data_IF_831351402019
#
_entry.id   IF_831351402019
#
_cell.length_a   1.000
_cell.length_b   1.000
_cell.length_c   1.000
_cell.angle_alpha   90.00
_cell.angle_beta   90.00
_cell.angle_gamma   90.00
#
_symmetry.space_group_name_H-M   'P 1'
#
loop_
_entity.id
_entity.type
_entity.pdbx_description
1 polymer ?
#
# COMPACT_ATOMS: atom_id res chain seq x y z
N UNK A 1 3.31 9.12 -4.18
CA UNK A 1 4.75 8.18 -3.06
C UNK A 1 4.71 6.80 -3.70
N UNK A 2 5.67 6.48 -3.79
CA UNK A 2 6.53 5.03 -3.92
C UNK A 2 6.65 4.43 -3.05
N UNK A 3 6.53 3.19 -2.16
CA UNK A 3 7.14 2.39 -1.49
C UNK A 3 7.67 1.23 -1.41
N UNK A 4 8.93 1.26 -1.48
CA UNK A 4 9.54 -0.18 -1.72
C UNK A 4 9.02 -1.66 -0.64
N UNK A 5 8.19 -2.90 -1.35
CA UNK A 5 7.82 -3.11 -0.80
C UNK A 5 8.52 -4.33 -0.01
N UNK A 6 9.74 -4.48 -0.09
CA UNK A 6 10.84 -5.36 0.32
C UNK A 6 11.24 -4.90 1.57
N UNK A 7 11.05 -3.39 1.65
CA UNK A 7 11.78 -2.88 2.66
C UNK A 7 11.00 -3.17 4.25
N UNK A 8 9.51 -4.20 3.81
CA UNK A 8 8.69 -3.89 4.84
C UNK A 8 8.05 -5.57 4.87
N UNK A 9 7.81 -5.99 3.69
CA UNK A 9 7.15 -7.05 3.55
C UNK A 9 8.21 -8.17 2.79
N UNK A 10 8.40 -9.07 3.71
CA UNK A 10 8.98 -10.62 3.35
C UNK A 10 8.50 -11.09 2.23
N UNK A 11 9.08 -12.29 1.21
CA UNK A 11 8.76 -12.94 0.38
C UNK A 11 7.61 -13.82 0.92
N UNK A 12 6.25 -13.31 0.06
CA UNK A 12 4.77 -13.75 0.25
C UNK A 12 3.95 -13.51 1.72
N UNK A 13 4.90 -11.95 1.86
CA UNK A 13 4.13 -11.42 3.25
C UNK A 13 3.36 -10.35 2.96
N UNK A 14 2.45 -10.27 3.89
CA UNK A 14 1.48 -8.96 3.51
C UNK A 14 1.17 -8.38 4.99
N UNK A 15 1.47 -9.01 6.15
CA UNK A 15 1.57 -8.43 7.40
C UNK A 15 2.71 -7.93 8.11
N UNK A 16 2.68 -6.74 8.66
CA UNK A 16 3.66 -6.05 9.20
C UNK A 16 4.20 -6.46 10.63
N UNK A 17 5.10 -6.66 11.23
CA UNK A 17 5.65 -6.80 12.79
C UNK A 17 5.84 -5.29 13.43
N UNK A 18 5.53 -5.02 14.45
CA UNK A 18 5.19 -3.57 15.03
C UNK A 18 6.16 -2.94 14.49
N UNK A 19 7.32 -3.03 14.60
CA UNK A 19 8.52 -2.24 14.47
C UNK A 19 8.79 -1.61 12.86
N UNK A 20 8.44 -2.59 11.47
CA UNK A 20 8.40 -2.38 10.46
C UNK A 20 7.04 -1.55 10.06
N UNK A 21 5.93 -1.74 10.66
CA UNK A 21 4.38 -0.62 11.18
C UNK A 21 4.75 0.09 11.40
N UNK A 22 5.45 0.42 12.55
CA UNK A 22 5.84 1.70 13.17
C UNK A 22 6.49 2.63 12.31
N UNK A 23 7.90 1.93 11.32
CA UNK A 23 8.32 2.64 10.51
C UNK A 23 7.77 3.30 9.16
N UNK A 24 6.85 2.68 8.86
CA UNK A 24 6.01 2.55 7.26
C UNK A 24 5.26 3.75 8.03
N UNK A 25 4.18 3.71 8.91
CA UNK A 25 3.44 4.50 9.72
C UNK A 25 4.13 5.95 9.67
N UNK A 26 5.46 6.50 10.15
CA UNK A 26 6.57 7.35 10.01
C UNK A 26 6.80 8.00 8.80
N UNK A 27 7.29 6.87 7.87
CA UNK A 27 7.34 7.26 5.98
C UNK A 27 5.77 7.55 5.74
N UNK A 28 4.96 7.26 5.34
CA UNK A 28 3.35 7.49 5.34
C UNK A 28 3.37 8.95 5.91
N UNK A 29 3.32 9.03 7.26
CA UNK A 29 3.26 10.27 7.73
C UNK A 29 4.18 11.72 7.15
N UNK A 30 5.34 11.63 7.14
CA UNK A 30 6.58 12.27 6.67
C UNK A 30 6.28 12.97 5.20
N UNK A 31 5.98 12.08 4.26
CA UNK A 31 6.00 11.77 2.76
C UNK A 31 4.66 12.22 2.48
N UNK A 32 3.76 11.74 2.77
CA UNK A 32 2.11 12.46 2.12
C UNK A 32 0.91 12.81 2.42
N UNK A 33 1.04 12.23 3.84
CA UNK A 33 0.00 12.66 4.56
C UNK A 33 -1.01 13.98 5.15
N UNK A 34 0.61 14.81 5.25
CA UNK A 34 0.04 16.46 5.02
C UNK A 34 -0.51 16.62 3.89
N UNK A 35 -0.28 16.28 2.64
CA UNK A 35 -0.55 16.60 1.49
C UNK A 35 -2.13 16.32 1.66
N UNK A 36 -2.40 15.12 1.77
CA UNK A 36 -3.58 14.74 1.82
C UNK A 36 -3.95 15.05 2.02
N UNK A 37 -4.15 15.30 3.74
CA UNK A 37 -5.10 15.94 4.70
C UNK A 37 -5.56 17.32 4.22
N UNK A 38 -4.13 18.14 3.55
CA UNK A 38 -4.85 19.40 2.71
C UNK A 38 -5.64 19.51 1.72
N UNK A 39 -5.45 18.78 1.01
CA UNK A 39 -6.96 18.66 0.00
C UNK A 39 -8.09 17.60 0.19
N UNK A 40 -7.91 16.85 1.38
CA UNK A 40 -9.01 16.75 1.91
C UNK A 40 -9.71 17.25 2.48
N UNK A 41 -9.22 18.78 3.62
CA UNK A 41 -9.95 20.01 4.13
C UNK A 41 -10.27 20.30 3.37
N UNK A 42 -9.79 21.15 1.40
CA UNK A 42 -9.98 21.87 0.99
C UNK A 42 -11.14 20.95 -0.04
N UNK A 43 -11.96 19.82 0.22
CA UNK A 43 -13.18 19.12 -0.25
C UNK A 43 -12.61 19.56 -2.06
N UNK A 44 -11.41 18.86 -2.09
CA UNK A 44 -10.63 18.46 -3.41
C UNK A 44 -10.20 17.16 -3.57
N UNK A 45 -10.24 16.86 -2.88
CA UNK A 45 -9.49 15.23 -2.70
C UNK A 45 -10.82 14.53 -3.25
N UNK A 46 -10.50 13.43 -4.64
CA UNK A 46 -11.49 12.69 -4.73
C UNK A 46 -11.27 11.11 -4.54
N UNK A 47 -9.83 10.88 -4.38
CA UNK A 47 -9.75 9.38 -4.40
C UNK A 47 -8.20 9.51 -3.97
N UNK A 48 -7.82 8.72 -2.96
CA UNK A 48 -6.89 8.21 -2.54
C UNK A 48 -6.57 6.77 -3.35
N UNK A 49 -5.56 6.63 -4.53
CA UNK A 49 -5.64 5.06 -4.89
C UNK A 49 -4.20 4.60 -4.20
N UNK A 50 -4.37 3.52 -3.57
CA UNK A 50 -3.01 2.62 -3.10
C UNK A 50 -2.63 1.37 -3.95
N UNK A 51 -1.91 1.27 -4.79
CA UNK A 51 -1.75 0.29 -5.63
C UNK A 51 -0.67 -0.53 -5.21
N UNK A 52 -0.71 -2.15 -4.99
CA UNK A 52 0.34 -2.94 -4.70
C UNK A 52 0.54 -3.57 -6.37
N UNK A 53 1.75 -4.09 -5.96
CA UNK A 53 2.43 -4.70 -7.52
C UNK A 53 3.28 -5.32 -6.97
N UNK A 54 3.44 -6.37 -7.98
CA UNK A 54 4.74 -7.80 -7.31
C UNK A 54 5.71 -7.72 -9.04
N UNK A 55 6.90 -8.73 -8.82
CA UNK A 55 7.12 -9.06 -9.69
C UNK A 55 7.01 -10.17 -10.39
N UNK A 56 7.42 -10.95 -11.55
CA UNK A 56 6.48 -12.18 -12.08
C UNK A 56 6.56 -13.23 -11.08
N UNK A 57 7.42 -13.49 -9.92
CA UNK A 57 7.83 -14.86 -9.28
C UNK A 57 6.12 -14.72 -8.41
N UNK A 58 5.87 -16.38 -8.67
CA UNK A 58 4.84 -16.92 -7.78
C UNK A 58 4.98 -16.59 -6.39
N UNK A 59 3.77 -15.85 -5.58
CA UNK A 59 3.80 -16.36 -3.79
C UNK A 59 4.12 -17.60 -3.54
N UNK A 60 5.57 -18.28 -3.01
CA UNK A 60 5.61 -19.58 -2.50
C UNK A 60 4.53 -20.29 -0.97
N UNK A 61 4.20 -21.43 -0.63
CA UNK A 61 3.67 -21.20 0.45
C UNK A 61 4.74 -21.51 1.18
N UNK A 62 4.32 -20.43 2.47
CA UNK A 62 5.62 -20.67 3.45
C UNK A 62 5.12 -21.85 4.70
N UNK A 63 6.03 -22.54 5.02
CA UNK A 63 5.16 -23.68 5.19
C UNK A 63 4.92 -24.08 6.64
N UNK A 64 4.03 -22.82 7.10
CA UNK A 64 3.33 -23.22 8.79
C UNK A 64 1.50 -22.05 8.31
N UNK A 65 1.19 -21.58 7.13
CA UNK A 65 0.11 -20.94 7.02
C UNK A 65 -0.65 -21.19 6.31
N UNK A 66 -1.98 -21.43 6.58
CA UNK A 66 -3.29 -21.38 5.57
C UNK A 66 -3.31 -20.57 4.71
N UNK A 67 -3.08 -20.78 3.47
CA UNK A 67 -3.15 -19.97 2.41
C UNK A 67 -3.82 -18.99 1.89
N UNK A 68 -4.27 -17.95 2.61
CA UNK A 68 -5.57 -16.87 2.32
C UNK A 68 -5.30 -16.23 0.78
N UNK A 69 -3.98 -16.30 0.03
CA UNK A 69 -4.13 -15.81 -1.50
C UNK A 69 -3.01 -16.77 -1.95
N UNK A 70 -3.23 -16.64 -3.22
CA UNK A 70 -2.88 -18.10 -4.17
C UNK A 70 -2.46 -17.09 -5.47
N UNK A 71 -2.46 -16.35 -5.51
CA UNK A 71 -1.65 -15.01 -6.68
C UNK A 71 -1.06 -13.49 -6.37
N UNK A 72 -0.28 -13.23 -6.76
CA UNK A 72 0.45 -12.06 -7.28
C UNK A 72 -0.43 -11.22 -7.14
N UNK A 73 -1.87 -11.14 -8.03
CA UNK A 73 -2.51 -10.08 -7.77
C UNK A 73 -3.35 -10.07 -6.13
N UNK A 74 -3.66 -11.13 -5.80
CA UNK A 74 -4.34 -11.13 -4.67
C UNK A 74 -2.92 -10.70 -2.87
N UNK A 75 -2.11 -10.77 -3.52
CA UNK A 75 -0.89 -10.65 -2.36
C UNK A 75 -0.63 -9.20 -2.65
N UNK A 76 -0.50 -8.94 -3.85
CA UNK A 76 -0.29 -7.47 -3.87
C UNK A 76 -1.50 -6.45 -3.80
N UNK A 77 -2.94 -7.14 -3.47
CA UNK A 77 -4.02 -6.43 -3.16
C UNK A 77 -3.89 -6.44 -1.45
N UNK A 78 -3.54 -6.93 -0.77
CA UNK A 78 -3.14 -7.61 0.78
C UNK A 78 -2.54 -6.66 1.01
N UNK A 79 -1.23 -6.85 0.36
CA UNK A 79 -0.04 -5.54 0.99
C UNK A 79 -0.82 -3.63 0.44
N UNK A 80 -1.68 -3.31 -0.23
CA UNK A 80 -2.28 -2.29 -0.70
C UNK A 80 -3.31 -1.69 0.34
N UNK A 81 -3.85 -2.90 0.91
CA UNK A 81 -5.11 -3.26 2.54
C UNK A 81 -3.96 -2.83 3.14
N UNK A 82 -3.28 -3.15 3.87
CA UNK A 82 -2.12 -3.32 4.90
C UNK A 82 -1.61 -1.45 4.68
N UNK A 83 -1.37 -0.96 3.85
CA UNK A 83 -0.84 0.45 3.76
C UNK A 83 -1.85 1.35 4.17
N UNK A 84 -3.35 0.95 3.29
CA UNK A 84 -4.48 1.56 3.84
C UNK A 84 -4.58 1.62 5.12
N UNK A 85 -4.98 0.40 5.67
CA UNK A 85 -5.29 0.60 7.10
C UNK A 85 -4.47 1.42 8.00
N UNK A 86 -3.08 1.64 7.61
CA UNK A 86 -2.10 2.59 8.43
C UNK A 86 -2.51 3.58 8.23
N UNK A 87 -2.68 4.33 6.79
CA UNK A 87 -3.88 5.88 6.87
C UNK A 87 -4.44 6.10 7.52
N UNK A 88 -5.58 4.88 7.39
CA UNK A 88 -6.63 5.13 8.31
C UNK A 88 -6.66 4.81 9.60
N UNK A 89 -5.43 4.44 10.17
CA UNK A 89 -4.96 4.61 11.82
C UNK A 89 -4.08 6.26 11.77
N UNK A 90 -3.67 6.71 10.80
CA UNK A 90 -3.25 8.29 10.87
C UNK A 90 -4.66 8.73 10.78
N UNK A 91 -5.47 8.90 10.20
CA UNK A 91 -6.45 9.58 10.15
C UNK A 91 -7.80 9.99 11.35
N UNK A 92 -7.75 9.02 12.00
CA UNK A 92 -8.21 8.48 13.38
C UNK A 92 -7.73 9.60 14.08
N UNK A 93 -6.43 9.44 13.82
CA UNK A 93 -6.27 10.42 15.02
C UNK A 93 -6.07 12.28 15.24
N UNK A 94 -6.53 12.36 13.83
CA UNK A 94 -6.46 14.18 13.11
C UNK A 94 -7.56 14.23 12.89
N UNK A 95 -8.50 13.43 12.53
CA UNK A 95 -10.39 13.95 12.40
C UNK A 95 -11.30 13.44 13.14
N UNK A 96 -12.33 13.79 13.31
CA UNK A 96 -13.69 13.86 13.61
C UNK A 96 -14.01 12.64 12.98
N UNK A 97 -15.03 11.80 13.89
CA UNK A 97 -16.09 11.23 13.75
C UNK A 97 -16.48 10.95 12.19
N UNK A 98 -17.33 12.38 12.45
CA UNK A 98 -17.96 12.56 10.68
C UNK A 98 -17.25 12.45 9.56
N UNK A 99 -15.57 13.33 9.67
CA UNK A 99 -14.62 13.44 8.57
C UNK A 99 -14.03 12.07 8.25
N UNK A 100 -13.65 11.46 9.17
CA UNK A 100 -13.13 9.98 9.17
C UNK A 100 -14.35 9.10 8.06
N UNK A 101 -15.40 8.86 8.30
CA UNK A 101 -15.96 8.36 7.39
C UNK A 101 -16.08 8.59 6.22
N UNK A 102 -16.05 10.36 5.85
CA UNK A 102 -15.96 10.68 4.01
C UNK A 102 -14.30 10.13 4.06
N UNK A 103 -13.64 10.58 4.83
CA UNK A 103 -12.12 9.94 4.17
C UNK A 103 -12.07 8.59 4.00
N UNK A 104 -12.46 7.88 4.71
CA UNK A 104 -12.36 6.48 4.40
C UNK A 104 -12.75 6.23 3.38
N UNK A 105 -14.41 6.52 2.77
CA UNK A 105 -14.52 6.77 1.36
C UNK A 105 -13.88 7.18 0.45
N UNK A 106 -12.56 7.57 0.47
CA UNK A 106 -11.78 8.27 0.12
C UNK A 106 -10.54 7.43 -0.89
N UNK A 107 -10.47 5.77 0.26
CA UNK A 107 -9.04 5.47 0.54
C UNK A 107 -9.89 3.77 -0.85
N UNK A 108 -8.75 3.71 -1.86
CA UNK A 108 -8.90 3.09 -3.14
C UNK A 108 -7.68 2.05 -3.02
N UNK A 109 -7.53 0.76 -2.75
CA UNK A 109 -6.95 0.05 -2.35
C UNK A 109 -6.92 -0.88 -3.83
N UNK A 110 -5.64 -1.40 -4.40
CA UNK A 110 -5.93 -2.09 -5.71
C UNK A 110 -4.74 -3.19 -5.92
N UNK A 111 -5.19 -4.55 -6.88
CA UNK A 111 -3.79 -4.97 -6.40
C UNK A 111 -3.68 -5.46 -7.92
N UNK A 112 -2.43 -5.30 -9.13
CA UNK A 112 -1.92 -5.23 -9.73
C UNK A 112 -1.08 -6.68 -10.09
N UNK A 113 -0.60 -6.95 -9.48
CA UNK A 113 0.53 -8.20 -9.33
C UNK A 113 1.60 -7.77 -10.37
N UNK A 114 1.89 -8.93 -11.05
CA UNK A 114 3.08 -8.44 -12.07
C UNK A 114 2.51 -8.09 -13.43
N UNK A 115 1.47 -7.43 -13.31
CA UNK A 115 0.92 -6.99 -14.68
C UNK A 115 1.36 -5.47 -15.35
N UNK A 116 1.79 -4.76 -14.21
CA UNK A 116 1.90 -2.93 -14.75
C UNK A 116 3.36 -3.10 -13.95
N UNK A 117 4.49 -3.81 -14.71
CA UNK A 117 6.21 -4.22 -14.60
C UNK A 117 6.52 -2.81 -14.81
N UNK A 118 7.32 -2.06 -13.67
CA UNK A 118 8.25 -1.03 -14.18
C UNK A 118 9.78 -1.49 -14.73
N UNK A 119 10.54 -2.30 -15.10
CA UNK A 119 11.55 -2.72 -15.81
C UNK A 119 11.20 -4.39 -16.09
N UNK A 120 12.10 -5.07 -16.90
CA UNK A 120 11.83 -6.37 -16.81
C UNK A 120 12.06 -7.09 -15.94
N UNK A 121 11.39 -8.52 -15.96
CA UNK A 121 11.60 -9.14 -14.51
C UNK A 121 12.71 -10.32 -14.87
N UNK A 122 14.17 -9.78 -15.52
CA UNK A 122 15.33 -10.51 -15.87
C UNK A 122 16.39 -10.39 -14.61
N UNK A 123 16.40 -9.90 -14.35
CA UNK A 123 17.32 -9.50 -13.02
C UNK A 123 16.35 -9.18 -11.64
N UNK A 124 17.20 -9.56 -10.76
CA UNK A 124 16.98 -9.26 -8.81
C UNK A 124 16.54 -8.03 -9.20
N UNK A 125 17.62 -7.34 -9.38
CA UNK A 125 17.48 -5.83 -9.23
C UNK A 125 16.27 -5.07 -10.33
N UNK A 126 16.23 -5.79 -11.05
CA UNK A 126 14.60 -4.92 -11.75
C UNK A 126 13.09 -5.63 -10.94
N UNK A 127 13.67 -6.51 -10.72
CA UNK A 127 12.25 -7.26 -10.03
C UNK A 127 12.12 -6.77 -8.52
N UNK A 128 13.07 -6.31 -7.97
CA UNK A 128 12.78 -5.19 -6.69
C UNK A 128 12.24 -4.28 -6.90
N UNK A 129 12.49 -3.53 -8.31
CA UNK A 129 11.73 -1.80 -8.89
C UNK A 129 10.50 -2.62 -8.78
N UNK A 130 9.75 -4.04 -9.24
CA UNK A 130 8.14 -4.08 -9.26
C UNK A 130 8.05 -4.46 -8.62
N UNK A 131 8.29 -4.77 -7.29
CA UNK A 131 7.82 -5.05 -6.06
C UNK A 131 7.73 -4.01 -5.34
N UNK A 132 6.94 -3.23 -5.09
CA UNK A 132 6.10 -1.82 -5.11
C UNK A 132 4.58 -1.36 -4.72
N UNK A 133 4.40 -0.12 -4.01
CA UNK A 133 2.95 0.05 -3.60
C UNK A 133 2.75 1.59 -4.13
N UNK A 134 1.90 1.96 -4.30
CA UNK A 134 2.06 3.21 -5.42
C UNK A 134 0.58 3.53 -4.67
N UNK A 135 1.44 5.01 -4.06
CA UNK A 135 -0.08 6.08 -3.36
C UNK A 135 -0.20 6.98 -4.55
N UNK A 136 -1.36 7.26 -4.99
CA UNK A 136 -1.62 8.64 -5.85
C UNK A 136 -2.70 9.21 -4.81
N UNK A 137 -2.99 10.30 -5.41
CA UNK A 137 -4.43 11.60 -4.91
C UNK A 137 -4.81 11.67 -6.28
N UNK A 138 -5.94 11.83 -6.25
CA UNK A 138 -6.92 12.38 -7.94
C UNK A 138 -7.08 13.31 -6.92
N UNK A 139 -7.66 14.63 -7.59
CA UNK A 139 -7.94 15.64 -7.08
C UNK A 139 -8.68 16.67 -8.14
N UNK A 140 -9.25 17.05 -7.19
CA UNK A 140 -10.82 17.77 -8.48
C UNK A 140 -9.95 19.36 -8.55
#
# INVERSE_FOLDING_TARGET
MEIRADAYFRTSEYILDQHKHSKLRGVIEDSIFSEIQKYFDAGRLQRIQIEGHTDNVPPTRQLNQVRVWSTNRELSLFRANTVCSIIEEIATERLSPDRLAEFKAKLFPGGYGEFLPKGPNDTEKNRAKNRRIEIRMVIK
#
